data_IF_993648678612
#
_entry.id   IF_993648678612
#
_cell.length_a   1.000
_cell.length_b   1.000
_cell.length_c   1.000
_cell.angle_alpha   90.00
_cell.angle_beta   90.00
_cell.angle_gamma   90.00
#
_symmetry.space_group_name_H-M   'P 1'
#
loop_
_entity.id
_entity.type
_entity.pdbx_description
1 polymer ?
#
# COMPACT_ATOMS: atom_id res chain seq x y z
N UNK A 1 -16.36 35.18 4.30
CA UNK A 1 -17.71 35.28 5.65
C UNK A 1 -17.95 34.37 6.11
N UNK A 2 -18.00 34.83 7.25
CA UNK A 2 -18.17 34.21 8.84
C UNK A 2 -19.43 33.03 8.81
N UNK A 3 -19.58 32.49 9.29
CA UNK A 3 -20.99 31.84 10.32
C UNK A 3 -19.97 30.69 10.90
N UNK A 4 -20.16 31.21 12.11
CA UNK A 4 -19.66 30.43 13.36
C UNK A 4 -21.42 29.09 14.25
N UNK A 5 -20.85 28.30 14.49
CA UNK A 5 -21.48 27.87 15.82
C UNK A 5 -22.12 26.20 15.80
N UNK A 6 -21.43 25.52 16.87
CA UNK A 6 -21.75 25.61 17.97
C UNK A 6 -20.59 24.55 18.69
N UNK A 7 -20.07 25.14 20.14
CA UNK A 7 -19.23 24.53 20.89
C UNK A 7 -20.23 24.14 21.97
N UNK A 8 -19.94 23.00 22.89
CA UNK A 8 -21.23 22.46 24.07
C UNK A 8 -20.56 22.51 25.00
N UNK A 9 -21.15 23.45 26.11
CA UNK A 9 -20.66 24.04 27.47
C UNK A 9 -20.92 22.69 28.27
N UNK A 10 -19.95 22.51 29.31
CA UNK A 10 -19.72 21.47 30.27
C UNK A 10 -20.84 22.28 31.32
N UNK A 11 -22.12 22.13 31.69
CA UNK A 11 -22.62 22.03 33.00
C UNK A 11 -23.04 21.01 33.58
N UNK A 12 -23.07 21.40 34.99
CA UNK A 12 -22.33 20.73 36.27
C UNK A 12 -23.65 19.73 36.96
N UNK A 13 -23.99 18.66 37.37
CA UNK A 13 -24.38 18.14 37.78
C UNK A 13 -26.10 17.62 37.55
N UNK A 14 -26.20 16.44 36.79
CA UNK A 14 -27.30 15.39 36.42
C UNK A 14 -26.65 14.14 36.12
N UNK A 15 -26.94 13.26 37.55
CA UNK A 15 -26.90 11.29 37.00
C UNK A 15 -27.77 11.23 35.49
N UNK A 16 -27.42 10.80 34.55
CA UNK A 16 -27.70 10.38 33.44
C UNK A 16 -28.24 8.85 33.73
N UNK A 17 -29.78 8.62 33.88
CA UNK A 17 -30.28 7.57 33.88
C UNK A 17 -30.03 7.02 32.75
N UNK A 18 -29.26 5.65 31.98
CA UNK A 18 -29.89 4.96 31.32
C UNK A 18 -30.82 4.34 30.71
N UNK A 19 -31.30 4.95 29.62
CA UNK A 19 -32.91 4.77 29.11
C UNK A 19 -32.15 3.40 28.25
N UNK A 20 -32.92 2.12 28.23
CA UNK A 20 -32.65 1.23 26.73
C UNK A 20 -33.45 1.42 25.90
N UNK A 21 -32.81 1.84 24.94
CA UNK A 21 -33.20 1.81 23.08
C UNK A 21 -32.61 0.75 22.90
N UNK A 22 -34.07 0.19 22.39
CA UNK A 22 -33.37 -1.09 21.57
C UNK A 22 -33.02 -0.32 19.80
N UNK A 23 -31.78 -0.69 19.43
CA UNK A 23 -31.37 -0.11 18.24
C UNK A 23 -31.73 -1.34 17.08
N UNK A 24 -32.83 -0.70 16.44
CA UNK A 24 -33.63 -1.13 15.38
C UNK A 24 -32.06 -1.41 14.32
N UNK A 25 -31.99 -2.90 13.92
CA UNK A 25 -31.30 -3.07 12.47
C UNK A 25 -31.86 -2.46 11.37
N UNK A 26 -31.51 -0.96 10.95
CA UNK A 26 -31.29 -0.54 9.84
C UNK A 26 -30.27 -1.01 9.02
N UNK A 27 -30.38 -2.40 8.59
CA UNK A 27 -29.78 -2.56 7.56
C UNK A 27 -28.94 -2.06 6.22
N UNK A 28 -27.57 -2.05 5.93
CA UNK A 28 -26.88 -1.28 5.25
C UNK A 28 -27.29 -1.47 4.23
N UNK A 29 -27.86 0.24 3.56
CA UNK A 29 -27.88 0.06 2.31
C UNK A 29 -26.73 0.97 1.91
N UNK A 30 -26.28 -0.90 0.57
CA UNK A 30 -25.16 -0.53 -0.07
C UNK A 30 -25.55 0.37 -1.20
N UNK A 31 -25.30 2.24 -0.99
CA UNK A 31 -25.15 3.17 -1.69
C UNK A 31 -24.34 2.89 -2.41
N UNK A 32 -24.51 1.95 -3.75
CA UNK A 32 -23.38 1.81 -4.59
C UNK A 32 -22.44 2.43 -4.74
N UNK A 33 -21.06 1.74 -3.66
CA UNK A 33 -20.11 2.64 -3.84
C UNK A 33 -19.48 2.93 -5.02
N UNK A 34 -18.48 4.52 -5.19
CA UNK A 34 -18.11 5.14 -6.08
C UNK A 34 -17.22 4.24 -6.75
N UNK A 35 -17.57 3.61 -7.60
CA UNK A 35 -16.96 2.78 -8.71
C UNK A 35 -15.82 3.50 -9.51
N UNK A 36 -14.94 3.83 -9.48
CA UNK A 36 -14.36 4.73 -10.54
C UNK A 36 -13.85 3.78 -11.59
N UNK A 37 -14.95 3.97 -12.62
CA UNK A 37 -14.52 3.08 -14.07
C UNK A 37 -13.54 3.14 -14.56
N UNK A 38 -12.52 2.80 -14.83
CA UNK A 38 -11.21 2.71 -16.02
C UNK A 38 -10.85 1.72 -16.10
N UNK A 39 -9.75 1.82 -17.50
CA UNK A 39 -9.03 0.71 -18.08
C UNK A 39 -9.39 -0.43 -17.06
N UNK A 40 -8.84 -0.55 -16.03
CA UNK A 40 -8.80 -1.55 -14.84
C UNK A 40 -10.38 -1.86 -13.90
N UNK A 41 -11.08 -1.34 -14.80
CA UNK A 41 -11.93 -1.94 -14.10
C UNK A 41 -12.71 -3.17 -14.19
N UNK A 42 -12.74 -4.15 -12.96
CA UNK A 42 -13.10 -5.49 -12.42
C UNK A 42 -11.75 -6.22 -12.33
N UNK A 43 -10.92 -5.31 -12.06
CA UNK A 43 -9.35 -6.11 -11.93
C UNK A 43 -9.42 -5.73 -10.50
N UNK A 44 -8.87 -7.12 -9.34
CA UNK A 44 -9.20 -7.13 -7.80
C UNK A 44 -6.64 -7.09 -7.67
N UNK A 45 -6.60 -6.21 -7.16
CA UNK A 45 -5.39 -5.85 -6.94
C UNK A 45 -5.10 -6.11 -5.11
N UNK A 46 -4.02 -7.34 -4.89
CA UNK A 46 -4.00 -7.50 -3.50
C UNK A 46 -2.50 -6.68 -3.26
N UNK A 47 -2.67 -5.70 -2.58
CA UNK A 47 -1.79 -4.96 -1.96
C UNK A 47 -0.54 -4.88 -0.77
N UNK A 48 0.27 -5.72 -1.02
CA UNK A 48 1.29 -6.03 0.45
C UNK A 48 2.48 -5.44 0.84
N UNK A 49 1.90 -4.07 -0.13
CA UNK A 49 3.19 -2.91 -0.15
C UNK A 49 3.50 -2.05 0.99
N UNK A 50 4.56 -1.31 1.26
CA UNK A 50 4.84 -0.57 2.03
C UNK A 50 5.85 0.44 1.76
N UNK A 51 5.48 1.33 2.32
CA UNK A 51 6.42 2.45 1.97
C UNK A 51 6.42 3.47 0.70
N UNK A 52 7.36 3.52 -0.28
CA UNK A 52 7.15 4.27 -1.21
C UNK A 52 6.76 3.36 -2.61
N UNK A 53 7.87 2.66 -3.23
CA UNK A 53 7.70 2.17 -4.53
C UNK A 53 6.48 1.21 -4.51
N UNK A 54 6.15 0.08 -3.77
CA UNK A 54 4.97 -0.18 -4.00
C UNK A 54 3.66 0.09 -3.83
N UNK A 55 3.36 1.40 -2.84
CA UNK A 55 2.30 1.74 -2.38
C UNK A 55 1.96 2.61 -3.92
N UNK A 56 2.87 3.29 -4.20
CA UNK A 56 2.81 4.12 -5.54
C UNK A 56 2.14 3.53 -6.57
N UNK A 57 2.99 2.43 -6.95
CA UNK A 57 2.57 1.50 -8.37
C UNK A 57 1.29 0.57 -8.32
N UNK A 58 0.47 0.51 -6.92
CA UNK A 58 -0.75 0.45 -6.60
C UNK A 58 -1.70 0.95 -6.21
N UNK A 59 -1.39 2.69 -6.11
CA UNK A 59 -2.66 3.98 -6.31
C UNK A 59 -2.12 4.05 -7.84
N UNK A 60 -1.18 3.55 -8.80
CA UNK A 60 -1.68 4.07 -10.15
C UNK A 60 -2.20 3.34 -10.75
N UNK A 61 -2.84 1.81 -10.59
CA UNK A 61 -3.54 0.78 -10.54
C UNK A 61 -4.92 1.36 -9.94
N UNK A 62 -5.02 1.20 -8.68
CA UNK A 62 -6.32 2.47 -8.35
C UNK A 62 -6.45 3.69 -8.83
N UNK A 63 -5.95 4.23 -10.05
CA UNK A 63 -6.69 5.08 -10.32
C UNK A 63 -6.84 5.39 -11.78
N UNK A 64 -6.21 4.23 -12.28
CA UNK A 64 -7.27 3.40 -13.62
C UNK A 64 -8.24 2.56 -13.14
N UNK A 65 -8.55 2.82 -12.15
CA UNK A 65 -9.66 2.21 -11.66
C UNK A 65 -10.33 0.61 -11.13
N UNK A 66 -8.42 0.01 -10.83
CA UNK A 66 -8.80 -1.16 -10.01
C UNK A 66 -8.87 -0.97 -8.82
N UNK A 67 -9.73 -2.14 -8.30
CA UNK A 67 -10.35 -2.62 -6.83
C UNK A 67 -8.95 -3.39 -6.25
N UNK A 68 -8.73 -1.96 -5.54
CA UNK A 68 -6.78 -2.50 -4.91
C UNK A 68 -7.49 -2.56 -3.19
N UNK A 69 -6.93 -3.71 -2.96
CA UNK A 69 -7.06 -3.79 -1.05
C UNK A 69 -5.42 -3.94 -0.76
N UNK A 70 -5.38 -2.78 0.16
CA UNK A 70 -4.20 -3.30 0.98
C UNK A 70 -4.17 -3.72 2.15
N UNK A 71 -3.36 -4.46 2.52
CA UNK A 71 -3.27 -5.13 3.65
C UNK A 71 -2.07 -4.70 4.70
N UNK A 72 -2.68 -4.39 5.81
CA UNK A 72 -1.60 -3.50 6.59
C UNK A 72 -1.52 -4.22 8.08
N UNK A 73 -0.78 -4.43 8.59
CA UNK A 73 -0.10 -4.97 10.04
C UNK A 73 -0.70 -4.45 10.77
N UNK A 74 -1.38 -4.96 12.49
CA UNK A 74 -1.56 -4.81 13.54
C UNK A 74 -1.16 -3.08 14.00
N UNK A 75 -1.87 -2.21 13.99
CA UNK A 75 -1.31 -1.08 13.89
C UNK A 75 -0.85 -0.17 12.54
N UNK A 76 -1.57 -0.15 11.48
CA UNK A 76 -1.54 0.37 10.51
C UNK A 76 0.08 0.62 9.56
N UNK A 77 0.22 0.74 8.81
CA UNK A 77 1.65 1.25 7.69
C UNK A 77 2.38 2.16 8.39
N UNK A 78 3.62 1.86 8.99
CA UNK A 78 4.24 3.14 9.69
C UNK A 78 4.54 4.83 9.13
N UNK A 79 3.82 4.41 7.70
CA UNK A 79 4.17 5.65 7.18
C UNK A 79 2.64 6.68 7.60
N UNK A 80 1.34 6.34 7.79
CA UNK A 80 0.38 7.12 8.31
C UNK A 80 0.46 8.07 9.15
N UNK A 81 1.17 7.84 10.23
CA UNK A 81 1.76 8.83 11.66
C UNK A 81 2.91 8.94 11.08
N UNK A 82 3.93 8.79 10.12
CA UNK A 82 5.17 8.85 10.37
C UNK A 82 5.78 10.19 9.98
N UNK A 83 5.01 11.41 9.61
CA UNK A 83 5.27 12.26 9.27
C UNK A 83 4.54 13.90 10.28
N UNK A 84 5.30 14.43 10.54
CA UNK A 84 5.30 15.79 11.98
C UNK A 84 3.59 16.62 11.05
N UNK A 85 3.87 16.84 9.59
CA UNK A 85 2.16 17.08 9.23
C UNK A 85 1.60 16.12 8.51
N UNK A 86 0.44 16.42 9.59
CA UNK A 86 -0.62 15.35 9.11
C UNK A 86 -2.33 16.20 9.49
N UNK A 87 -2.63 15.55 8.41
CA UNK A 87 -4.23 15.67 8.59
C UNK A 87 -5.25 14.16 9.18
N UNK A 88 -6.06 14.49 10.19
CA UNK A 88 -6.92 13.32 11.15
C UNK A 88 -6.16 12.06 11.02
N UNK A 89 -4.71 12.13 11.31
CA UNK A 89 -4.12 11.11 11.66
C UNK A 89 -3.52 10.46 10.45
N UNK A 90 -3.30 10.92 9.35
CA UNK A 90 -2.96 10.72 8.38
C UNK A 90 -1.56 11.44 7.42
N UNK A 91 -0.82 11.19 7.13
CA UNK A 91 0.39 11.96 6.45
C UNK A 91 0.06 11.76 5.26
N UNK A 92 0.59 13.32 4.72
CA UNK A 92 0.56 13.63 3.42
C UNK A 92 0.98 12.77 2.24
N UNK A 93 2.74 11.84 2.57
CA UNK A 93 2.97 11.03 1.93
C UNK A 93 2.41 9.87 2.07
N UNK A 94 1.40 9.43 3.05
CA UNK A 94 0.66 8.18 2.77
C UNK A 94 -0.36 8.26 2.01
N UNK A 95 -1.35 9.60 2.29
CA UNK A 95 -2.47 10.03 1.44
C UNK A 95 -2.33 9.87 -0.19
N UNK A 96 -1.42 10.47 -0.81
CA UNK A 96 -0.78 10.46 -1.95
C UNK A 96 -0.51 8.81 -2.62
N UNK A 97 0.60 8.38 -1.36
CA UNK A 97 0.67 6.90 -2.01
C UNK A 97 -0.63 5.94 -1.81
N UNK A 98 -1.81 6.25 -0.91
CA UNK A 98 -2.80 5.09 -0.62
C UNK A 98 -3.83 5.84 -1.16
N UNK A 99 -3.96 6.60 -1.72
CA UNK A 99 -5.72 7.00 -2.81
C UNK A 99 -5.88 5.87 -3.30
N UNK A 100 -7.03 5.65 -3.49
CA UNK A 100 -8.05 4.44 -4.63
C UNK A 100 -7.87 3.43 -3.89
N UNK A 101 -7.69 3.15 -2.41
CA UNK A 101 -7.20 1.95 -1.89
C UNK A 101 -7.92 1.56 -0.93
N UNK A 102 -8.87 0.55 -0.58
CA UNK A 102 -9.20 -0.01 0.75
C UNK A 102 -8.57 -0.62 1.03
N UNK A 103 -8.50 -0.34 3.26
CA UNK A 103 -7.88 -0.99 3.64
C UNK A 103 -8.42 -2.15 4.87
N UNK A 104 -7.20 -3.05 4.91
CA UNK A 104 -7.86 -4.55 5.73
C UNK A 104 -6.41 -4.73 6.65
N UNK A 105 -7.24 -4.69 7.80
CA UNK A 105 -5.85 -4.96 9.15
C UNK A 105 -5.88 -6.20 8.99
N UNK A 106 -4.63 -7.34 9.03
CA UNK A 106 -4.56 -8.36 9.09
C UNK A 106 -3.16 -8.75 9.62
N UNK A 107 -3.43 -9.42 10.80
CA UNK A 107 -1.97 -10.10 11.29
C UNK A 107 -1.90 -11.45 10.83
N UNK A 108 -0.63 -11.26 9.52
CA UNK A 108 -0.61 -12.38 9.37
C UNK A 108 0.47 -13.51 9.71
N UNK A 109 0.67 -13.19 11.41
CA UNK A 109 1.58 -14.05 12.29
C UNK A 109 0.50 -15.52 12.66
N UNK A 110 -0.68 -14.74 12.37
CA UNK A 110 -1.95 -15.90 12.75
C UNK A 110 -2.26 -16.09 11.52
N UNK A 111 -2.79 -18.07 11.99
CA UNK A 111 -3.70 -18.72 10.55
C UNK A 111 -5.02 -17.80 10.18
N UNK A 112 -5.00 -17.25 11.35
CA UNK A 112 -6.59 -16.71 11.05
C UNK A 112 -6.13 -15.20 9.83
N UNK A 113 -5.61 -14.69 10.04
CA UNK A 113 -5.17 -13.53 9.21
C UNK A 113 -4.89 -14.25 7.81
N UNK A 114 -3.90 -15.36 7.66
CA UNK A 114 -3.46 -16.06 6.78
C UNK A 114 -4.62 -17.11 5.91
N UNK A 115 -5.70 -16.90 6.46
CA UNK A 115 -6.77 -17.99 6.07
C UNK A 115 -7.60 -16.60 5.27
N UNK A 116 -7.38 -15.20 5.49
CA UNK A 116 -8.69 -13.89 5.13
C UNK A 116 -7.17 -14.06 4.02
N UNK A 117 -6.04 -14.21 4.15
CA UNK A 117 -5.12 -13.30 2.75
C UNK A 117 -5.27 -14.43 1.58
N UNK A 118 -5.21 -15.58 2.09
CA UNK A 118 -5.15 -16.67 1.28
C UNK A 118 -7.18 -16.85 0.24
N UNK A 119 -8.26 -16.18 1.12
CA UNK A 119 -9.33 -16.15 0.42
C UNK A 119 -9.21 -15.04 -0.47
N UNK A 120 -8.04 -13.89 -0.37
CA UNK A 120 -8.17 -12.91 -1.13
C UNK A 120 -7.26 -12.99 -2.64
N UNK A 121 -6.47 -13.66 -1.96
CA UNK A 121 -5.42 -13.81 -3.21
C UNK A 121 -6.00 -15.43 -4.41
N UNK A 122 -7.21 -15.88 -4.16
CA UNK A 122 -7.92 -16.85 -4.62
C UNK A 122 -8.21 -16.46 -5.47
N UNK A 123 -9.23 -14.80 -5.00
CA UNK A 123 -10.55 -14.26 -5.90
C UNK A 123 -9.92 -12.96 -6.16
N UNK A 124 -8.01 -12.79 -6.72
CA UNK A 124 -7.31 -11.88 -7.03
C UNK A 124 -7.10 -12.02 -8.15
N UNK A 125 -6.82 -10.50 -9.11
CA UNK A 125 -6.01 -10.98 -10.29
C UNK A 125 -4.46 -10.24 -10.58
N UNK A 126 -4.36 -9.82 -9.31
CA UNK A 126 -2.73 -9.26 -9.13
C UNK A 126 -2.58 -9.53 -8.03
N UNK A 127 -1.33 -9.87 -7.18
CA UNK A 127 -0.49 -9.79 -6.23
C UNK A 127 0.45 -8.81 -6.13
N UNK A 128 0.76 -7.84 -5.40
CA UNK A 128 1.87 -7.17 -5.19
C UNK A 128 2.78 -6.82 -3.75
N UNK A 129 4.23 -7.02 -3.88
CA UNK A 129 4.75 -7.42 -2.46
C UNK A 129 6.48 -6.23 -2.79
N UNK A 130 6.64 -5.93 -1.46
CA UNK A 130 7.80 -5.40 -1.48
C UNK A 130 8.85 -5.47 -0.08
N UNK A 131 8.31 -7.26 0.14
CA UNK A 131 9.77 -7.35 1.08
C UNK A 131 10.61 -8.34 0.71
N UNK A 132 11.42 -8.47 1.92
CA UNK A 132 12.41 -9.20 1.25
C UNK A 132 12.57 -10.62 0.53
N UNK A 133 13.59 -11.33 0.04
CA UNK A 133 13.05 -12.60 -0.82
C UNK A 133 12.87 -13.52 0.05
N UNK A 134 12.59 -15.13 0.20
CA UNK A 134 12.26 -15.62 1.57
C UNK A 134 10.86 -15.24 2.48
N UNK A 135 10.48 -14.14 2.04
CA UNK A 135 8.74 -13.55 3.27
C UNK A 135 7.96 -13.96 2.67
N UNK A 136 7.26 -13.77 1.44
CA UNK A 136 6.40 -14.57 1.06
C UNK A 136 6.41 -16.39 1.52
N UNK A 137 7.47 -16.71 1.48
CA UNK A 137 7.58 -17.99 1.41
C UNK A 137 7.00 -18.43 2.87
N UNK A 138 8.05 -18.05 4.09
CA UNK A 138 7.75 -18.16 5.46
C UNK A 138 6.74 -18.01 5.61
N UNK A 139 5.53 -16.59 4.92
CA UNK A 139 4.42 -16.67 5.56
C UNK A 139 3.67 -17.98 4.55
N UNK A 140 3.62 -18.52 3.72
CA UNK A 140 3.40 -19.63 3.10
C UNK A 140 2.68 -19.51 1.82
N UNK A 141 2.67 -18.35 1.64
CA UNK A 141 2.23 -17.75 -0.10
C UNK A 141 3.71 -17.46 -1.11
N UNK A 142 4.65 -18.31 -0.92
CA UNK A 142 5.43 -18.08 -2.06
C UNK A 142 5.00 -18.70 -3.28
N UNK A 143 5.40 -18.83 -4.17
CA UNK A 143 5.17 -18.85 -5.57
C UNK A 143 4.46 -20.14 -6.13
N UNK A 144 5.15 -22.03 -5.87
CA UNK A 144 4.26 -22.97 -6.22
C UNK A 144 2.62 -22.87 -5.43
N UNK A 145 2.67 -21.96 -3.95
CA UNK A 145 1.21 -22.06 -3.19
C UNK A 145 0.51 -21.17 -3.79
N UNK A 146 1.19 -20.05 -4.80
CA UNK A 146 0.16 -19.04 -5.40
C UNK A 146 -0.42 -19.67 -6.46
N UNK A 147 0.33 -20.70 -7.56
CA UNK A 147 0.08 -21.23 -8.62
C UNK A 147 -0.95 -21.92 -8.13
N UNK A 148 -0.78 -22.72 -7.30
CA UNK A 148 -2.01 -23.91 -6.86
C UNK A 148 -2.96 -23.39 -6.20
N UNK A 149 -3.36 -22.08 -5.54
CA UNK A 149 -3.90 -21.37 -5.16
C UNK A 149 -4.86 -20.72 -5.93
N UNK A 150 -4.42 -20.34 -7.00
CA UNK A 150 -4.88 -19.55 -8.34
C UNK A 150 -3.83 -19.47 -9.63
N UNK A 151 -3.92 -20.23 -10.75
CA UNK A 151 -2.92 -20.38 -11.53
C UNK A 151 -3.25 -19.21 -12.45
N UNK A 152 -3.98 -18.18 -12.19
CA UNK A 152 -4.09 -17.00 -13.28
C UNK A 152 -3.86 -15.73 -12.75
N UNK A 153 -2.84 -15.87 -11.41
CA UNK A 153 -2.43 -14.65 -10.73
C UNK A 153 -1.49 -14.31 -11.22
N UNK A 154 -1.37 -12.80 -11.07
CA UNK A 154 -0.17 -12.09 -11.42
C UNK A 154 0.69 -11.86 -10.08
N UNK A 155 1.63 -12.12 -10.04
CA UNK A 155 2.48 -12.11 -8.72
C UNK A 155 3.59 -11.08 -9.18
N UNK A 156 3.69 -10.23 -8.74
CA UNK A 156 4.38 -8.49 -8.89
C UNK A 156 5.16 -8.36 -7.14
N UNK A 157 6.96 -8.81 -7.63
CA UNK A 157 7.51 -8.42 -6.30
C UNK A 157 8.58 -6.99 -6.41
N UNK A 158 8.34 -6.36 -6.31
CA UNK A 158 9.39 -4.97 -6.18
C UNK A 158 10.39 -5.04 -4.90
N UNK A 159 11.34 -5.70 -5.70
CA UNK A 159 13.02 -5.62 -4.41
C UNK A 159 13.64 -4.52 -5.19
N UNK A 160 14.91 -4.18 -4.44
CA UNK A 160 16.12 -3.02 -5.28
C UNK A 160 16.93 -3.38 -5.87
N UNK A 161 17.21 -4.74 -6.00
CA UNK A 161 18.45 -5.86 -6.03
C UNK A 161 18.26 -6.82 -6.45
N UNK A 162 17.04 -7.34 -6.95
CA UNK A 162 16.42 -8.21 -7.39
C UNK A 162 16.26 -9.49 -6.49
N UNK A 163 15.90 -10.78 -6.51
CA UNK A 163 15.67 -11.70 -5.85
C UNK A 163 16.42 -13.28 -6.03
N UNK A 164 18.04 -12.44 -7.14
CA UNK A 164 19.02 -13.09 -7.19
C UNK A 164 20.20 -12.09 -7.22
N UNK A 165 21.23 -13.16 -7.37
CA UNK A 165 22.55 -12.79 -7.69
C UNK A 165 23.42 -12.35 -5.93
N UNK A 166 24.56 -11.41 -6.10
CA UNK A 166 25.44 -11.24 -4.47
C UNK A 166 24.52 -10.32 -3.91
N UNK A 167 23.69 -9.70 -4.49
CA UNK A 167 23.39 -8.47 -3.93
C UNK A 167 21.84 -9.01 -2.44
N UNK A 168 20.56 -9.81 -3.43
CA UNK A 168 19.58 -10.29 -3.40
C UNK A 168 18.82 -10.29 -1.47
N UNK A 169 20.32 -10.53 -0.72
CA UNK A 169 19.78 -10.72 0.60
C UNK A 169 20.09 -9.01 1.30
N UNK A 170 20.24 -8.14 0.44
CA UNK A 170 21.31 -6.70 1.28
C UNK A 170 20.02 -5.82 1.36
N UNK A 171 19.75 -5.20 2.26
CA UNK A 171 18.78 -3.64 2.88
C UNK A 171 19.38 -3.19 1.57
N UNK A 172 17.84 -2.73 0.94
CA UNK A 172 18.20 -0.97 0.19
C UNK A 172 16.94 -0.50 0.08
N UNK A 173 17.31 0.78 0.00
CA UNK A 173 16.61 1.71 -0.10
C UNK A 173 16.69 2.90 -1.40
N UNK A 174 16.20 3.52 -1.70
CA UNK A 174 16.67 4.66 -2.84
C UNK A 174 17.78 5.59 -2.82
N UNK A 175 18.17 5.90 -1.95
CA UNK A 175 19.67 6.60 -1.60
C UNK A 175 21.08 5.35 -2.14
N UNK A 176 20.81 4.21 -1.67
CA UNK A 176 21.33 2.74 -1.87
C UNK A 176 21.74 2.78 -2.95
N UNK A 177 20.40 2.62 -4.07
CA UNK A 177 20.40 2.44 -5.35
C UNK A 177 20.80 3.51 -6.30
N UNK A 178 20.59 5.09 -5.72
CA UNK A 178 21.10 6.21 -6.44
C UNK A 178 22.46 6.20 -6.45
N UNK A 179 23.38 5.68 -5.27
CA UNK A 179 24.46 5.49 -5.41
C UNK A 179 24.84 4.54 -6.02
N UNK A 180 24.71 3.14 -6.14
CA UNK A 180 25.43 1.87 -6.99
C UNK A 180 24.82 1.86 -7.69
N UNK A 181 23.83 2.55 -8.66
CA UNK A 181 23.50 2.85 -10.06
C UNK A 181 24.40 3.77 -10.88
N UNK A 182 25.31 4.63 -10.35
CA UNK A 182 25.82 5.96 -11.13
C UNK A 182 24.93 7.00 -10.86
N UNK A 183 23.77 7.36 -9.86
CA UNK A 183 22.88 8.64 -10.46
C UNK A 183 23.64 9.61 -9.29
N UNK A 184 23.71 8.86 -8.38
CA UNK A 184 24.49 10.14 -7.78
C UNK A 184 25.61 10.84 -8.19
N UNK A 185 26.53 10.27 -9.23
CA UNK A 185 27.71 10.36 -9.50
C UNK A 185 27.39 11.40 -10.79
N UNK A 186 26.57 10.89 -11.63
CA UNK A 186 26.27 11.54 -12.71
C UNK A 186 25.20 12.97 -12.60
N UNK A 187 24.81 13.35 -11.50
CA UNK A 187 24.09 13.88 -10.81
C UNK A 187 24.96 15.11 -10.03
N UNK A 188 26.96 15.24 -9.64
CA UNK A 188 27.35 15.56 -8.89
C UNK A 188 28.09 16.82 -9.47
N UNK A 189 28.20 17.73 -8.94
CA UNK A 189 28.58 19.52 -9.19
C UNK A 189 30.33 19.15 -9.36
N UNK A 190 30.90 19.20 -10.38
CA UNK A 190 32.51 19.07 -10.27
C UNK A 190 33.04 20.37 -9.28
N UNK A 191 32.34 21.00 -8.69
CA UNK A 191 32.76 21.81 -7.29
C UNK A 191 32.77 21.02 -5.99
N UNK A 192 32.17 20.52 -6.00
CA UNK A 192 31.94 19.53 -4.80
C UNK A 192 32.37 17.80 -4.81
N UNK A 193 33.47 17.67 -4.46
CA UNK A 193 34.24 16.32 -4.51
C UNK A 193 33.40 15.18 -4.08
N UNK A 194 32.18 14.99 -3.74
CA UNK A 194 31.32 14.20 -3.31
C UNK A 194 30.16 14.04 -4.61
N UNK A 195 29.80 12.49 -4.49
CA UNK A 195 28.19 11.90 -5.21
C UNK A 195 27.17 13.07 -4.34
N UNK A 196 26.35 13.55 -5.58
CA UNK A 196 24.99 13.76 -4.82
C UNK A 196 23.84 13.24 -5.43
N UNK A 197 23.00 12.86 -3.84
CA UNK A 197 21.75 11.75 -4.09
C UNK A 197 21.04 13.17 -4.68
N UNK A 198 20.21 12.98 -5.67
CA UNK A 198 18.98 13.41 -6.11
C UNK A 198 17.64 14.37 -5.10
N UNK A 199 17.09 15.01 -4.40
CA UNK A 199 16.61 15.13 -3.17
C UNK A 199 15.18 14.78 -3.31
N UNK A 200 14.75 13.43 -4.05
CA UNK A 200 13.46 13.04 -4.09
C UNK A 200 14.22 11.47 -3.78
N UNK A 201 13.42 10.79 -4.00
CA UNK A 201 12.88 9.23 -3.72
C UNK A 201 13.14 8.69 -5.58
N UNK A 202 13.96 9.25 -6.08
CA UNK A 202 14.38 9.05 -8.05
C UNK A 202 13.80 7.26 -7.87
N UNK A 203 14.45 6.84 -7.29
CA UNK A 203 14.65 5.40 -7.81
C UNK A 203 13.07 4.51 -7.36
N UNK A 204 12.65 4.60 -6.22
CA UNK A 204 11.49 4.21 -5.76
C UNK A 204 10.37 4.76 -6.83
N UNK A 205 10.31 6.37 -7.43
CA UNK A 205 9.27 6.45 -8.15
C UNK A 205 9.02 5.71 -9.64
N UNK A 206 10.94 5.79 -9.98
CA UNK A 206 10.64 5.03 -11.01
C UNK A 206 10.29 3.36 -11.35
N UNK A 207 10.78 2.64 -10.67
CA UNK A 207 10.50 1.65 -10.20
C UNK A 207 8.80 1.33 -9.87
N UNK A 208 8.42 2.23 -9.07
CA UNK A 208 6.43 2.16 -8.73
C UNK A 208 6.18 2.46 -10.62
N UNK A 209 6.60 3.29 -11.51
CA UNK A 209 5.46 3.48 -12.53
C UNK A 209 6.28 2.15 -13.76
N UNK A 210 7.56 1.80 -13.52
CA UNK A 210 7.70 0.99 -14.31
C UNK A 210 6.68 -1.08 -13.36
N UNK A 211 6.94 -0.99 -12.19
CA UNK A 211 6.01 -2.18 -11.73
C UNK A 211 4.07 -1.97 -12.34
N UNK A 212 3.71 -0.48 -12.08
CA UNK A 212 2.46 -0.37 -12.20
C UNK A 212 2.36 -0.64 -13.87
N UNK A 213 3.54 -0.34 -15.09
CA UNK A 213 3.27 -0.74 -16.66
C UNK A 213 3.31 -2.04 -16.81
N UNK A 214 4.55 -2.71 -15.99
CA UNK A 214 4.48 -4.24 -16.17
C UNK A 214 3.49 -5.01 -16.14
N UNK A 215 2.52 -4.59 -14.56
CA UNK A 215 1.27 -5.24 -14.43
C UNK A 215 0.62 -5.10 -15.04
N UNK A 216 -0.03 -4.09 -15.97
CA UNK A 216 -0.60 -3.62 -17.27
C UNK A 216 -0.62 -4.39 -18.48
N UNK A 217 0.87 -4.97 -18.39
CA UNK A 217 1.33 -5.47 -20.16
C UNK A 217 0.28 -7.01 -19.87
N UNK A 218 1.08 -7.65 -18.01
CA UNK A 218 0.63 -8.93 -17.69
C UNK A 218 -0.71 -9.11 -17.20
N UNK A 219 -1.46 -7.90 -17.48
CA UNK A 219 -2.97 -8.14 -17.57
C UNK A 219 -3.31 -8.25 -18.83
N UNK A 220 -2.50 -7.46 -19.64
CA UNK A 220 -2.89 -7.78 -21.42
C UNK A 220 -2.74 -9.30 -21.91
N UNK A 221 -1.60 -9.70 -21.33
CA UNK A 221 -1.38 -10.75 -22.27
C UNK A 221 -2.25 -11.96 -22.25
#
# INVERSE_FOLDING_TARGET
MISTSRWCRHESGKTCRLSSHSVAEKGVQDNGGFRMSGPLDGVRVIDLTTIYSGPIATSILGDHGADVVKIEAPGGEAMRPGFRHQRNGVSGPFAMMNRNKRSLVLDLSEDSGKRVLERLLAGGDVVVENFRPGVMERLGFGWDRLQTLNSRLIYASINGVGPTGPYANRRVYDAVIQAISGMASLQADPKVERPQMINTLMCDKLTSITAAQNICSALYA
#
